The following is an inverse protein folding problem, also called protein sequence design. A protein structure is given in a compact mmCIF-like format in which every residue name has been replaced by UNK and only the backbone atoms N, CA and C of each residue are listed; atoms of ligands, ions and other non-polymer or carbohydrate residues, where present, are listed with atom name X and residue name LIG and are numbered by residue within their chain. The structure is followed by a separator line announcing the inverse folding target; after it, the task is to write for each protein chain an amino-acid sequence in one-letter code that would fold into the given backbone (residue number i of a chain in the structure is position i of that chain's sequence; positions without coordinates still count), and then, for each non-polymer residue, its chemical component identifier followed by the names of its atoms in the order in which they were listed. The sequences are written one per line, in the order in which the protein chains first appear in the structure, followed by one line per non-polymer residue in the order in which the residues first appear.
data_IF_692860735983
#
_entry.id   IF_692860735983
#
_cell.length_a   1.000
_cell.length_b   1.000
_cell.length_c   1.000
_cell.angle_alpha   90.00
_cell.angle_beta   90.00
_cell.angle_gamma   90.00
#
_symmetry.space_group_name_H-M   'P 1'
#
loop_
_entity.id
_entity.type
_entity.pdbx_description
1 polymer ?
#
# COMPACT_ATOMS: atom_id res chain seq x y z
N UNK A 1 1.89 23.73 13.43
CA UNK A 1 2.61 23.88 12.01
C UNK A 1 3.95 23.68 12.39
N UNK A 2 4.70 22.39 11.68
CA UNK A 2 6.28 22.69 11.91
C UNK A 2 6.99 23.65 11.40
N UNK A 3 7.80 23.35 11.83
CA UNK A 3 8.92 24.67 11.14
C UNK A 3 9.15 24.56 9.92
N UNK A 4 8.92 23.25 9.13
CA UNK A 4 9.35 23.10 7.69
C UNK A 4 7.71 23.39 6.97
N UNK A 5 6.56 24.07 7.40
CA UNK A 5 5.33 24.49 6.92
C UNK A 5 5.32 25.93 7.09
N UNK A 6 6.07 26.50 7.84
CA UNK A 6 6.02 27.93 7.83
C UNK A 6 6.67 28.62 6.83
N UNK A 7 7.61 28.12 6.27
CA UNK A 7 8.12 28.57 4.62
C UNK A 7 7.17 29.28 4.11
N UNK A 8 6.04 28.43 3.73
CA UNK A 8 4.65 28.42 3.08
C UNK A 8 3.96 29.15 3.39
N UNK A 9 3.69 29.71 4.88
CA UNK A 9 2.82 30.85 5.61
C UNK A 9 2.29 32.00 4.52
N UNK A 10 3.70 33.08 4.33
CA UNK A 10 3.25 34.14 3.52
C UNK A 10 3.77 33.62 1.69
N UNK A 11 3.35 32.20 1.34
CA UNK A 11 3.29 32.60 -0.24
C UNK A 11 1.66 32.68 -0.34
N UNK A 12 1.45 33.36 -0.93
CA UNK A 12 -0.05 33.93 -1.68
C UNK A 12 -0.34 32.51 -2.32
N UNK A 13 0.26 31.70 -3.24
CA UNK A 13 -0.16 30.59 -4.13
C UNK A 13 -0.33 29.75 -3.09
N UNK A 14 0.56 29.02 -2.65
CA UNK A 14 0.80 28.26 -1.80
C UNK A 14 -1.14 28.16 -0.94
N UNK A 15 -1.09 29.55 -0.43
CA UNK A 15 -2.71 29.69 0.60
C UNK A 15 -3.32 29.18 -0.50
N UNK A 16 -3.91 29.69 -1.40
CA UNK A 16 -4.73 29.85 -2.62
C UNK A 16 -4.93 28.30 -2.79
N UNK A 17 -4.03 27.46 -2.92
CA UNK A 17 -3.84 26.08 -3.42
C UNK A 17 -4.31 24.95 -2.14
N UNK A 18 -4.02 25.44 -0.84
CA UNK A 18 -4.91 24.89 0.56
C UNK A 18 -6.27 25.44 0.56
N UNK A 19 -6.20 26.23 0.04
CA UNK A 19 -7.92 26.96 -0.35
C UNK A 19 -8.87 26.32 -0.91
N UNK A 20 -8.28 25.56 -2.35
CA UNK A 20 -8.21 24.89 -3.48
C UNK A 20 -8.83 23.69 -3.23
N UNK A 21 -8.16 23.07 -2.79
CA UNK A 21 -8.15 21.63 -1.74
C UNK A 21 -9.10 21.28 -0.76
N UNK A 22 -9.20 22.66 -0.01
CA UNK A 22 -10.81 22.63 0.61
C UNK A 22 -12.01 22.44 -0.03
N UNK A 23 -12.61 23.73 -0.89
CA UNK A 23 -13.41 24.18 -1.40
C UNK A 23 -13.78 23.49 -2.77
N UNK A 24 -12.74 23.08 -3.35
CA UNK A 24 -12.95 22.73 -4.62
C UNK A 24 -13.38 21.10 -4.67
N UNK A 25 -15.06 20.58 -5.57
CA UNK A 25 -14.89 19.53 -5.94
C UNK A 25 -14.43 18.88 -7.07
N UNK A 26 -13.20 19.71 -7.57
CA UNK A 26 -12.60 19.12 -8.92
C UNK A 26 -11.03 19.46 -8.72
N UNK A 27 -10.09 18.96 -9.54
CA UNK A 27 -8.75 18.93 -9.69
C UNK A 27 -8.32 20.25 -10.10
N UNK A 28 -6.80 20.25 -9.06
CA UNK A 28 -6.09 21.53 -9.20
C UNK A 28 -4.90 20.73 -9.58
N UNK A 29 -4.19 21.93 -10.26
CA UNK A 29 -2.85 21.64 -11.21
C UNK A 29 -1.82 22.43 -10.50
N UNK A 30 -0.48 21.87 -10.30
CA UNK A 30 0.44 22.26 -10.02
C UNK A 30 2.06 21.73 -10.39
N UNK A 31 2.54 23.28 -11.00
CA UNK A 31 3.64 23.06 -11.72
C UNK A 31 4.58 23.86 -11.15
N UNK A 32 5.83 23.57 -11.93
CA UNK A 32 7.55 24.13 -11.32
C UNK A 32 7.92 23.30 -9.63
N UNK A 33 7.67 22.23 -9.33
CA UNK A 33 7.98 21.82 -7.86
C UNK A 33 8.91 20.57 -8.49
N UNK A 34 10.01 20.64 -8.38
CA UNK A 34 11.18 19.91 -8.12
C UNK A 34 10.66 18.68 -7.27
N UNK A 35 11.44 17.45 -7.35
CA UNK A 35 10.65 16.08 -6.74
C UNK A 35 11.10 16.44 -5.24
N UNK A 36 11.87 17.02 -4.47
CA UNK A 36 11.86 17.30 -3.10
C UNK A 36 10.62 18.41 -2.73
N UNK A 37 10.71 19.28 -3.43
CA UNK A 37 9.45 20.03 -3.20
C UNK A 37 7.99 19.65 -2.84
N UNK A 38 7.99 18.63 -4.12
CA UNK A 38 6.50 18.10 -4.30
C UNK A 38 6.29 17.42 -2.45
N UNK A 39 7.12 16.66 -2.19
CA UNK A 39 7.21 15.92 -1.03
C UNK A 39 6.95 17.07 0.39
N UNK A 40 7.81 18.00 0.36
CA UNK A 40 7.80 18.81 1.25
C UNK A 40 6.14 20.00 1.14
N UNK A 41 5.88 20.43 0.06
CA UNK A 41 4.63 21.02 -0.05
C UNK A 41 2.96 19.78 -0.37
N UNK A 42 3.90 18.61 0.22
CA UNK A 42 2.42 17.16 -0.05
C UNK A 42 2.09 17.27 1.67
N UNK A 43 3.60 17.64 2.51
CA UNK A 43 3.50 17.67 3.87
C UNK A 43 3.32 18.48 4.74
N UNK A 44 3.52 20.04 3.72
CA UNK A 44 2.92 21.21 4.56
C UNK A 44 1.50 21.46 4.48
N UNK A 45 1.00 20.93 2.81
CA UNK A 45 -0.50 20.83 2.51
C UNK A 45 -1.10 20.15 3.55
N UNK A 46 -0.88 18.80 4.09
CA UNK A 46 -1.42 17.55 4.97
C UNK A 46 -1.15 18.42 6.19
N UNK A 47 0.04 19.18 6.63
CA UNK A 47 -0.64 19.75 8.28
C UNK A 47 -1.32 21.08 8.35
N UNK A 48 -1.34 21.97 6.93
CA UNK A 48 -2.42 23.02 6.77
C UNK A 48 -3.98 22.52 7.12
N UNK A 49 -4.42 21.32 6.02
CA UNK A 49 -5.38 20.95 5.70
C UNK A 49 -6.35 19.93 7.09
N UNK A 50 -5.14 19.26 7.52
CA UNK A 50 -5.64 18.51 8.52
C UNK A 50 -5.70 17.12 7.83
N UNK A 51 -5.82 16.73 6.44
CA UNK A 51 -6.62 15.88 5.63
C UNK A 51 -4.87 14.51 5.31
N UNK A 52 -5.27 13.80 5.01
CA UNK A 52 -4.31 12.50 4.71
C UNK A 52 -4.09 12.52 3.46
N UNK A 53 -3.11 11.96 3.14
CA UNK A 53 -1.71 12.21 1.47
C UNK A 53 -2.52 10.68 0.87
N UNK A 54 -2.93 10.73 0.03
CA UNK A 54 -2.69 9.47 -0.92
C UNK A 54 -1.28 9.66 -2.24
N UNK A 55 -0.75 9.75 -2.21
CA UNK A 55 0.59 10.16 -3.65
C UNK A 55 0.51 8.93 -4.36
N UNK A 56 0.52 9.37 -5.72
CA UNK A 56 0.32 8.32 -7.01
C UNK A 56 1.58 9.05 -7.32
N UNK A 57 2.82 7.81 -7.97
CA UNK A 57 4.00 8.23 -8.45
C UNK A 57 4.08 7.52 -9.85
N UNK A 58 4.71 7.77 -11.19
CA UNK A 58 4.96 7.13 -12.20
C UNK A 58 5.58 5.28 -12.13
N UNK A 59 5.84 5.12 -11.42
CA UNK A 59 6.66 4.01 -11.10
C UNK A 59 7.15 3.92 -10.00
N UNK A 60 7.32 2.10 -9.43
CA UNK A 60 7.81 1.79 -8.05
C UNK A 60 8.90 2.36 -7.26
N UNK A 61 10.54 2.86 -8.16
CA UNK A 61 11.43 3.54 -7.42
C UNK A 61 10.94 5.28 -7.62
N UNK A 62 9.97 5.68 -8.16
CA UNK A 62 9.80 7.09 -7.90
C UNK A 62 8.64 6.89 -6.26
N UNK A 63 8.13 5.82 -6.27
CA UNK A 63 7.22 5.73 -4.67
C UNK A 63 7.93 5.30 -3.50
N UNK A 64 9.12 4.73 -3.96
CA UNK A 64 10.14 4.37 -2.81
C UNK A 64 10.60 5.51 -2.52
N UNK A 65 11.52 6.28 -3.44
CA UNK A 65 12.02 7.46 -3.27
C UNK A 65 11.04 8.85 -2.42
N UNK A 66 9.80 8.78 -3.22
CA UNK A 66 8.97 9.73 -2.48
C UNK A 66 8.72 9.44 -1.04
N UNK A 67 8.36 7.70 -0.56
CA UNK A 67 8.02 7.50 0.87
C UNK A 67 9.45 7.96 1.65
N UNK A 68 10.46 7.56 1.48
CA UNK A 68 11.42 7.87 2.22
C UNK A 68 11.79 9.04 2.31
N UNK A 69 12.06 9.95 1.34
CA UNK A 69 11.36 11.31 1.60
C UNK A 69 10.68 12.06 2.21
N UNK A 70 9.52 11.91 2.54
CA UNK A 70 8.11 12.22 2.86
C UNK A 70 8.20 11.49 4.54
N UNK A 71 8.70 10.46 4.78
CA UNK A 71 9.00 9.86 6.00
C UNK A 71 10.26 10.46 6.97
N UNK A 72 10.85 10.98 6.40
CA UNK A 72 12.06 12.41 7.15
C UNK A 72 10.80 13.67 7.76
N UNK A 73 9.92 13.88 6.99
CA UNK A 73 8.99 14.98 7.26
C UNK A 73 8.14 14.12 8.37
N UNK A 74 7.24 13.28 8.34
CA UNK A 74 6.10 12.78 9.42
C UNK A 74 6.14 11.70 9.42
N UNK A 75 5.69 11.20 10.70
CA UNK A 75 5.56 9.74 11.06
C UNK A 75 4.46 9.05 10.56
N UNK A 76 3.81 7.78 10.34
CA UNK A 76 2.75 7.20 9.59
C UNK A 76 3.13 7.41 8.09
N UNK A 77 3.62 7.20 7.72
CA UNK A 77 3.76 7.25 6.05
C UNK A 77 4.27 5.89 5.58
N UNK A 78 3.20 4.94 4.69
CA UNK A 78 3.00 3.48 4.29
C UNK A 78 3.18 3.51 2.46
N UNK A 79 4.35 2.95 1.94
CA UNK A 79 4.54 2.43 1.04
C UNK A 79 3.65 1.33 0.34
N UNK A 80 2.26 1.68 -0.52
CA UNK A 80 1.65 0.30 -0.83
C UNK A 80 2.69 -0.27 -2.08
N UNK A 81 2.86 -1.45 -2.16
CA UNK A 81 3.56 -1.81 -3.36
C UNK A 81 2.84 -2.52 -4.49
N UNK A 82 3.12 -2.15 -5.93
CA UNK A 82 2.75 -3.29 -6.74
C UNK A 82 3.41 -4.93 -6.64
N UNK A 83 2.01 -5.65 -6.52
CA UNK A 83 2.29 -7.18 -6.65
C UNK A 83 2.07 -7.91 -7.87
N UNK A 84 2.84 -9.08 -8.23
CA UNK A 84 2.41 -9.68 -8.86
C UNK A 84 1.47 -11.25 -9.25
N UNK A 85 0.40 -11.23 -9.95
CA UNK A 85 -0.92 -11.81 -9.88
C UNK A 85 0.19 -13.11 -10.13
N UNK A 86 -0.02 -14.44 -9.49
CA UNK A 86 0.12 -15.80 -9.47
C UNK A 86 -1.03 -16.38 -10.70
N UNK A 87 -1.46 -16.07 -11.77
CA UNK A 87 -2.31 -17.09 -12.61
C UNK A 87 -2.15 -18.39 -13.19
N UNK A 88 -0.77 -18.79 -12.99
CA UNK A 88 -0.97 -19.86 -13.29
C UNK A 88 -0.22 -20.89 -11.87
N UNK A 89 -0.03 -22.09 -11.80
CA UNK A 89 0.68 -22.88 -11.03
C UNK A 89 1.52 -23.16 -11.02
N UNK A 90 2.67 -22.35 -10.09
CA UNK A 90 3.91 -22.54 -9.83
C UNK A 90 4.37 -22.34 -8.49
N UNK A 91 5.47 -23.26 -8.51
CA UNK A 91 5.90 -23.36 -7.29
C UNK A 91 6.81 -21.72 -6.59
N UNK A 92 7.05 -21.71 -5.24
CA UNK A 92 7.86 -21.11 -4.61
C UNK A 92 7.80 -19.10 -5.24
N UNK A 93 6.32 -19.14 -4.87
CA UNK A 93 6.15 -17.34 -5.17
C UNK A 93 6.51 -16.66 -3.63
N UNK A 94 6.64 -15.69 -3.60
CA UNK A 94 6.89 -15.07 -2.46
C UNK A 94 5.14 -14.20 -2.41
N UNK A 95 4.79 -14.06 -1.54
CA UNK A 95 3.59 -13.20 -0.83
C UNK A 95 3.96 -12.26 -0.55
N UNK A 96 5.38 -11.97 0.00
CA UNK A 96 5.90 -10.88 0.81
C UNK A 96 4.82 -9.41 0.45
N UNK A 97 4.71 -8.80 -0.83
CA UNK A 97 4.50 -7.56 -1.44
C UNK A 97 2.60 -8.07 -1.11
N UNK A 98 1.63 -8.86 -1.03
CA UNK A 98 0.59 -8.92 -1.21
C UNK A 98 0.65 -8.77 0.50
N UNK A 99 1.41 -9.47 1.49
CA UNK A 99 1.60 -9.15 2.77
C UNK A 99 1.80 -7.59 3.45
N UNK A 100 2.37 -6.91 2.57
CA UNK A 100 2.68 -5.67 2.87
C UNK A 100 1.37 -4.99 2.79
N UNK A 101 0.74 -5.13 1.52
CA UNK A 101 -0.49 -4.09 1.08
C UNK A 101 -1.63 -4.75 2.08
N UNK A 102 -1.81 -5.85 2.23
CA UNK A 102 -2.95 -6.15 3.80
C UNK A 102 -2.37 -4.99 4.59
N UNK A 103 -1.11 -5.24 5.30
CA UNK A 103 -0.92 -4.35 6.48
C UNK A 103 -1.29 -2.83 6.45
N UNK A 104 -1.05 -2.38 5.22
CA UNK A 104 -1.08 -0.83 4.87
C UNK A 104 -2.87 -0.81 5.02
N UNK A 105 -3.56 -1.43 3.57
CA UNK A 105 -4.65 -1.36 3.70
C UNK A 105 -5.37 -1.36 5.03
N UNK A 106 -5.08 -2.17 6.27
CA UNK A 106 -5.82 -2.53 7.74
C UNK A 106 -5.31 -0.91 8.67
N UNK A 107 -3.67 -0.76 8.22
CA UNK A 107 -3.52 0.84 8.71
C UNK A 107 -4.41 1.77 8.19
N UNK A 108 -4.98 2.13 6.99
CA UNK A 108 -5.98 2.47 6.04
C UNK A 108 -7.75 2.62 7.22
N UNK A 109 -7.52 1.35 7.01
CA UNK A 109 -9.15 1.30 8.16
C UNK A 109 -8.77 1.90 9.60
N UNK A 110 -7.98 1.24 10.08
CA UNK A 110 -7.78 1.67 11.44
C UNK A 110 -7.77 3.85 11.38
N UNK A 111 -6.96 3.90 10.76
CA UNK A 111 -6.76 5.40 10.46
C UNK A 111 -5.62 5.74 10.93
N UNK A 112 -4.66 4.61 11.40
CA UNK A 112 -3.32 4.73 11.80
C UNK A 112 -2.65 5.02 11.09
N UNK A 113 -2.54 6.08 10.02
CA UNK A 113 -1.60 6.46 8.93
C UNK A 113 -2.03 8.26 8.63
N UNK A 114 -0.72 8.70 8.26
CA UNK A 114 -0.77 10.34 7.85
C UNK A 114 -0.40 10.69 6.23
N UNK A 115 -0.30 9.53 5.72
CA UNK A 115 -0.11 9.68 3.67
C UNK A 115 0.28 7.76 3.51
N UNK A 116 -0.12 7.68 2.17
CA UNK A 116 -0.09 6.42 1.31
C UNK A 116 0.60 6.28 0.24
N UNK A 117 1.73 6.25 -0.12
CA UNK A 117 2.07 6.45 -1.06
C UNK A 117 2.38 4.77 -2.17
N UNK A 118 2.03 5.17 -3.19
CA UNK A 118 1.87 3.79 -4.40
C UNK A 118 2.76 4.59 -5.56
N UNK A 119 2.90 3.94 -6.38
CA UNK A 119 2.96 3.56 -8.18
C UNK A 119 1.50 3.89 -8.77
N UNK A 120 1.46 4.38 -9.78
CA UNK A 120 0.13 4.24 -10.87
C UNK A 120 -0.35 2.66 -10.79
N UNK A 121 0.83 1.86 -11.19
CA UNK A 121 0.57 0.16 -11.31
C UNK A 121 0.01 -0.15 -10.17
N UNK A 122 0.29 0.19 -8.78
CA UNK A 122 0.38 -0.71 -7.85
C UNK A 122 -0.99 -0.36 -6.85
N UNK A 123 -1.70 0.99 -7.42
CA UNK A 123 -2.47 1.53 -7.17
C UNK A 123 -3.74 1.29 -8.01
N UNK A 124 -3.64 1.10 -9.44
CA UNK A 124 -4.21 0.29 -10.54
C UNK A 124 -4.90 -0.65 -10.06
N UNK A 125 -4.09 -2.08 -9.36
CA UNK A 125 -4.33 -3.44 -9.01
C UNK A 125 -5.67 -3.42 -8.04
N UNK A 126 -6.44 -4.42 -8.60
CA UNK A 126 -7.75 -4.85 -7.65
C UNK A 126 -7.18 -5.45 -6.41
N UNK A 127 -7.86 -5.50 -5.45
CA UNK A 127 -7.87 -5.84 -4.30
C UNK A 127 -9.01 -6.35 -3.27
N UNK A 128 -9.25 -6.84 -2.41
CA UNK A 128 -10.22 -7.17 -1.19
C UNK A 128 -10.90 -6.10 -1.34
N UNK A 129 -12.30 -5.84 -1.12
CA UNK A 129 -12.93 -4.62 -0.20
C UNK A 129 -12.77 -4.53 0.63
N UNK A 130 -12.75 -3.47 1.77
CA UNK A 130 -12.84 -3.02 2.70
C UNK A 130 -13.43 -3.62 3.74
N UNK A 131 -14.90 -3.95 3.35
CA UNK A 131 -15.99 -4.35 3.94
C UNK A 131 -15.13 -5.89 4.67
N UNK A 132 -14.64 -6.57 3.53
CA UNK A 132 -14.28 -7.88 3.56
C UNK A 132 -13.07 -8.08 4.38
N UNK A 133 -12.12 -6.98 4.40
CA UNK A 133 -10.93 -6.71 5.06
C UNK A 133 -11.48 -6.71 6.41
N UNK A 134 -12.35 -6.12 7.16
CA UNK A 134 -12.74 -5.61 8.26
C UNK A 134 -13.45 -7.04 8.84
N UNK A 135 -14.52 -7.34 8.13
CA UNK A 135 -14.86 -8.71 8.53
C UNK A 135 -14.24 -10.10 8.94
N UNK A 136 -12.75 -9.62 8.37
CA UNK A 136 -12.17 -11.18 8.18
C UNK A 136 -10.82 -10.90 9.28
N UNK A 137 -10.66 -9.39 9.66
CA UNK A 137 -9.73 -8.88 10.99
C UNK A 137 -10.58 -9.11 12.08
N UNK A 138 -9.75 -9.27 13.46
CA UNK A 138 -10.20 -9.66 14.84
C UNK A 138 -8.81 -9.28 15.31
N UNK A 139 -8.91 -8.53 16.81
CA UNK A 139 -8.23 -8.15 17.85
C UNK A 139 -8.30 -9.42 18.72
N UNK A 140 -7.02 -9.86 19.28
CA UNK A 140 -6.30 -10.65 20.45
C UNK A 140 -5.88 -9.80 21.36
N UNK A 141 -6.58 -9.65 22.88
CA UNK A 141 -6.54 -8.81 23.86
C UNK A 141 -5.93 -9.90 24.91
N UNK A 142 -5.21 -9.56 26.15
CA UNK A 142 -5.06 -9.97 27.83
C UNK A 142 -5.56 -9.72 27.92
N UNK A 143 -6.35 -11.22 28.59
CA UNK A 143 -7.77 -11.33 29.51
C UNK A 143 -8.73 -11.64 28.63
N UNK A 144 -8.83 -11.83 27.39
CA UNK A 144 -9.84 -12.32 26.15
C UNK A 144 -9.83 -13.79 26.85
N UNK A 145 -10.92 -13.89 26.47
CA UNK A 145 -11.84 -15.66 26.33
C UNK A 145 -11.43 -16.25 25.09
N UNK A 146 -11.44 -16.97 24.87
CA UNK A 146 -11.13 -17.83 23.32
C UNK A 146 -10.83 -19.01 23.37
N UNK A 147 -11.57 -20.18 22.61
CA UNK A 147 -11.57 -21.39 22.37
C UNK A 147 -10.56 -21.38 21.05
N UNK A 148 -9.52 -22.72 21.28
CA UNK A 148 -8.36 -22.75 20.58
C UNK A 148 -9.25 -23.13 18.79
N UNK A 149 -9.36 -24.31 19.22
CA UNK A 149 -10.70 -24.87 18.26
C UNK A 149 -10.81 -24.17 17.22
N UNK A 150 -12.11 -23.00 18.04
CA UNK A 150 -12.72 -22.22 17.08
C UNK A 150 -11.77 -21.30 16.34
N UNK A 151 -10.53 -20.74 17.27
CA UNK A 151 -9.60 -19.91 16.73
C UNK A 151 -8.90 -20.52 15.68
N UNK A 152 -8.35 -21.29 15.44
CA UNK A 152 -7.84 -22.25 14.72
C UNK A 152 -8.47 -22.07 13.65
N UNK A 153 -10.15 -22.73 13.78
CA UNK A 153 -11.24 -22.67 12.21
C UNK A 153 -11.03 -20.97 11.26
N UNK A 154 -11.21 -19.82 12.30
CA UNK A 154 -11.38 -18.27 12.09
C UNK A 154 -9.85 -18.33 11.18
N UNK A 155 -8.73 -18.64 11.87
CA UNK A 155 -7.64 -18.48 10.99
C UNK A 155 -7.22 -19.02 9.96
N UNK A 156 -8.08 -20.41 9.30
CA UNK A 156 -7.73 -21.13 8.22
C UNK A 156 -8.43 -20.11 7.29
N UNK A 157 -9.92 -19.97 7.83
CA UNK A 157 -10.80 -18.97 7.14
C UNK A 157 -10.24 -17.56 6.70
N UNK A 158 -9.31 -16.89 7.55
CA UNK A 158 -8.51 -15.82 7.28
C UNK A 158 -6.98 -15.90 6.77
N UNK A 159 -7.21 -17.73 6.20
CA UNK A 159 -6.02 -17.36 4.87
C UNK A 159 -4.87 -18.22 5.60
N UNK A 160 -4.94 -18.23 6.93
CA UNK A 160 -3.25 -18.75 7.30
C UNK A 160 -3.45 -20.12 7.21
N UNK A 161 -1.84 -20.55 7.38
CA UNK A 161 -1.12 -21.71 7.70
C UNK A 161 -1.24 -22.96 8.58
N UNK A 162 -1.64 -23.59 9.27
CA UNK A 162 -1.41 -24.29 10.29
C UNK A 162 -0.15 -25.26 9.94
N UNK A 163 1.32 -24.56 10.87
CA UNK A 163 2.18 -25.76 11.33
C UNK A 163 2.54 -26.19 12.08
N UNK A 164 3.71 -27.15 12.97
CA UNK A 164 3.91 -27.26 13.69
C UNK A 164 5.22 -26.36 14.85
N UNK A 165 5.29 -25.90 13.86
CA UNK A 165 6.33 -24.26 14.69
C UNK A 165 5.82 -23.21 13.59
N UNK A 166 6.01 -21.86 14.01
CA UNK A 166 5.63 -20.77 13.36
C UNK A 166 7.81 -20.10 12.69
N UNK A 167 7.48 -20.13 11.78
CA UNK A 167 8.96 -19.65 10.72
C UNK A 167 8.81 -19.14 9.74
N UNK A 168 7.36 -18.55 9.70
CA UNK A 168 7.06 -17.10 8.31
C UNK A 168 5.86 -16.58 8.54
N UNK A 169 5.69 -15.54 7.89
CA UNK A 169 4.45 -14.58 7.40
C UNK A 169 3.12 -15.53 7.33
N UNK A 170 1.87 -15.12 8.10
CA UNK A 170 1.07 -16.62 7.81
C UNK A 170 0.65 -17.32 8.31
N UNK A 171 1.71 -17.65 9.01
CA UNK A 171 1.62 -19.34 9.82
C UNK A 171 1.16 -19.15 11.19
N UNK A 172 0.40 -20.23 11.85
CA UNK A 172 0.28 -20.07 13.19
C UNK A 172 0.43 -21.82 13.35
N UNK A 173 0.47 -22.33 14.71
CA UNK A 173 0.76 -23.19 15.50
C UNK A 173 0.07 -23.29 16.89
N UNK A 174 -0.45 -24.51 17.11
CA UNK A 174 -1.24 -24.53 18.40
C UNK A 174 -0.62 -25.94 18.98
N UNK A 175 0.10 -25.24 20.32
CA UNK A 175 0.53 -26.43 21.22
C UNK A 175 0.41 -26.40 22.54
N UNK A 176 -0.76 -27.72 23.31
CA UNK A 176 -1.65 -27.17 24.72
C UNK A 176 -1.93 -25.83 24.71
N UNK A 177 -2.25 -25.09 25.51
CA UNK A 177 -2.40 -23.51 25.95
C UNK A 177 -1.71 -22.67 25.12
N UNK A 178 -0.75 -22.83 23.74
CA UNK A 178 0.03 -22.21 23.46
C UNK A 178 -0.74 -21.57 22.12
N UNK A 179 -0.87 -20.38 21.72
CA UNK A 179 -0.92 -20.06 20.01
C UNK A 179 0.02 -19.32 19.69
N UNK A 180 1.05 -19.79 18.99
CA UNK A 180 1.85 -18.94 17.77
C UNK A 180 1.25 -18.54 16.57
N UNK A 181 1.04 -17.30 16.48
CA UNK A 181 0.89 -16.64 15.30
C UNK A 181 2.02 -15.66 14.61
N UNK A 182 1.96 -15.48 13.05
CA UNK A 182 3.02 -14.50 12.69
C UNK A 182 1.80 -14.03 11.55
N UNK A 183 1.11 -12.65 11.87
CA UNK A 183 0.09 -11.68 10.70
C UNK A 183 1.09 -10.58 10.08
N UNK A 184 0.29 -11.04 9.19
CA UNK A 184 1.07 -9.82 7.82
C UNK A 184 1.22 -8.50 8.60
N UNK A 185 2.37 -7.56 7.99
CA UNK A 185 2.44 -6.71 8.16
C UNK A 185 2.64 -6.15 9.68
N UNK A 186 2.87 -7.63 10.60
CA UNK A 186 3.96 -7.84 11.95
C UNK A 186 5.14 -7.72 11.65
N UNK A 187 5.93 -7.10 12.15
CA UNK A 187 7.58 -7.11 12.32
C UNK A 187 7.77 -8.36 12.69
N UNK A 188 7.20 -9.02 14.02
CA UNK A 188 7.50 -10.35 14.43
C UNK A 188 6.14 -10.80 15.14
N UNK A 189 6.76 -12.31 15.13
CA UNK A 189 5.30 -13.16 14.99
C UNK A 189 4.90 -13.00 16.65
N UNK A 190 3.67 -13.54 17.68
CA UNK A 190 3.46 -13.31 18.77
C UNK A 190 3.54 -15.26 19.67
N UNK A 191 3.25 -14.78 20.35
CA UNK A 191 2.59 -16.45 21.36
C UNK A 191 1.71 -15.75 22.22
N UNK A 192 0.30 -16.35 22.34
CA UNK A 192 -0.52 -15.93 23.18
C UNK A 192 -0.53 -17.52 24.05
N UNK A 193 -0.49 -16.98 25.01
CA UNK A 193 -0.48 -18.00 26.46
C UNK A 193 -2.12 -17.86 26.86
N UNK A 194 -2.92 -19.02 27.33
CA UNK A 194 -3.45 -19.51 27.79
C UNK A 194 -3.61 -20.33 29.46
N UNK A 195 -4.74 -19.33 30.22
CA UNK A 195 -4.71 -20.48 31.14
C UNK A 195 -6.03 -20.88 31.51
N UNK A 196 -6.88 -22.28 30.87
CA UNK A 196 -8.02 -22.34 30.36
C UNK A 196 -8.37 -21.77 29.09
N UNK A 197 -9.61 -21.03 29.29
CA UNK A 197 -9.82 -20.76 28.11
C UNK A 197 -9.70 -18.49 27.81
N UNK A 198 -8.88 -18.81 29.04
CA UNK A 198 -8.69 -16.98 29.08
C UNK A 198 -7.49 -16.63 28.68
N UNK A 199 -6.65 -15.83 27.89
CA UNK A 199 -5.34 -15.00 27.42
C UNK A 199 -4.74 -14.59 28.13
N UNK A 200 -3.98 -15.19 29.10
CA UNK A 200 -2.79 -15.21 29.94
C UNK A 200 -1.64 -13.98 29.65
N UNK A 201 -1.02 -14.08 28.84
CA UNK A 201 -0.14 -13.26 28.11
C UNK A 201 0.02 -13.18 26.24
N UNK A 202 0.28 -12.34 25.92
CA UNK A 202 0.73 -12.14 24.46
C UNK A 202 2.03 -11.66 24.35
N UNK A 203 3.09 -11.97 24.47
CA UNK A 203 4.60 -11.93 23.94
C UNK A 203 4.96 -11.89 22.46
N UNK A 204 6.08 -11.00 22.01
CA UNK A 204 6.48 -11.38 20.37
C UNK A 204 7.64 -12.02 21.25
N UNK A 205 7.78 -12.78 19.88
CA UNK A 205 9.37 -13.97 20.03
C UNK A 205 9.92 -13.60 18.80
N UNK A 206 11.01 -14.37 18.65
CA UNK A 206 12.31 -14.61 17.67
C UNK A 206 12.19 -15.45 16.76
N UNK A 207 11.67 -15.29 15.29
CA UNK A 207 11.88 -16.39 14.90
C UNK A 207 12.79 -17.43 14.96
N UNK A 208 14.14 -17.02 15.00
CA UNK A 208 15.66 -18.12 14.62
C UNK A 208 15.51 -18.73 15.88
N UNK A 209 15.48 -18.00 16.91
CA UNK A 209 16.14 -18.67 18.49
C UNK A 209 14.13 -18.85 19.28
N UNK A 210 13.51 -18.58 18.97
CA UNK A 210 11.63 -19.16 19.58
C UNK A 210 11.39 -18.71 20.91
N UNK A 211 12.57 -17.83 21.12
CA UNK A 211 12.66 -17.00 22.86
C UNK A 211 11.65 -15.73 22.74
N UNK A 212 11.23 -15.53 23.64
CA UNK A 212 10.33 -14.49 23.55
C UNK A 212 10.96 -13.12 23.49
N UNK A 213 10.71 -12.16 23.43
CA UNK A 213 10.89 -10.75 23.56
C UNK A 213 10.13 -9.28 24.25
N UNK A 214 9.64 -9.09 23.66
CA UNK A 214 8.75 -7.89 24.28
C UNK A 214 7.50 -8.39 24.43
N UNK A 215 6.75 -8.09 25.55
CA UNK A 215 5.21 -8.44 25.86
C UNK A 215 4.55 -7.64 25.15
N UNK A 216 3.23 -7.72 24.72
CA UNK A 216 2.49 -6.49 24.25
C UNK A 216 1.05 -7.12 24.80
N UNK A 217 -0.01 -5.96 24.88
CA UNK A 217 -1.30 -5.68 25.35
C UNK A 217 -2.43 -6.43 24.55
N UNK A 218 -1.87 -6.53 23.08
CA UNK A 218 -3.15 -7.11 22.22
C UNK A 218 -2.28 -7.64 20.89
N UNK A 219 -2.74 -8.03 19.84
CA UNK A 219 -2.46 -8.17 18.27
C UNK A 219 -3.53 -8.11 17.52
N UNK A 220 -3.17 -7.57 16.58
CA UNK A 220 -4.51 -7.33 15.68
C UNK A 220 -3.99 -8.39 14.35
N UNK A 221 -5.09 -9.90 14.04
CA UNK A 221 -5.15 -10.52 13.28
C UNK A 221 -5.87 -10.11 12.06
N UNK A 222 -5.28 -9.89 11.00
CA UNK A 222 -5.50 -9.61 9.55
C UNK A 222 -5.70 -10.48 8.49
N UNK A 223 -6.25 -10.52 7.63
CA UNK A 223 -6.15 -11.98 6.46
C UNK A 223 -4.67 -12.08 6.22
N UNK A 224 -4.40 -13.39 5.69
CA UNK A 224 -2.86 -13.37 5.32
C UNK A 224 -2.80 -13.64 3.54
N UNK A 225 -4.27 -13.52 3.00
CA UNK A 225 -3.99 -13.08 1.42
C UNK A 225 -5.52 -12.13 0.94
N UNK A 226 -5.14 -11.41 -0.29
CA UNK A 226 -6.41 -11.00 -0.60
C UNK A 226 -7.18 -11.56 -1.22
N UNK A 227 -7.19 -12.68 -1.72
CA UNK A 227 -8.35 -13.58 -2.40
C UNK A 227 -8.67 -14.53 -1.11
N UNK A 228 -9.98 -14.31 -0.72
CA UNK A 228 -10.36 -15.30 -0.20
C UNK A 228 -11.96 -15.66 -0.14
N UNK A 229 -12.53 -16.47 -0.07
CA UNK A 229 -14.02 -17.15 -0.32
C UNK A 229 -14.75 -17.30 1.11
N UNK A 230 -15.81 -17.55 1.77
CA UNK A 230 -16.16 -17.55 2.87
C UNK A 230 -15.90 -19.44 3.61
N UNK A 231 -16.05 -20.40 1.74
CA UNK A 231 -15.74 -21.23 2.49
C UNK A 231 -15.27 -21.54 0.97
N UNK A 232 -14.79 -22.98 0.94
CA UNK A 232 -14.09 -23.79 -0.30
C UNK A 232 -15.72 -24.35 -1.42
N UNK A 233 -16.66 -24.68 -0.70
CA UNK A 233 -17.73 -24.97 -1.40
C UNK A 233 -18.35 -23.75 -2.31
N UNK A 234 -18.74 -22.40 -1.24
CA UNK A 234 -18.91 -21.44 -2.01
C UNK A 234 -17.73 -21.22 -3.27
N UNK A 235 -16.65 -20.87 -3.02
CA UNK A 235 -15.66 -20.88 -4.30
C UNK A 235 -15.72 -22.12 -5.39
N UNK A 236 -16.34 -23.14 -4.75
CA UNK A 236 -16.19 -24.26 -6.21
C UNK A 236 -17.57 -23.80 -6.99
N UNK A 237 -18.39 -23.43 -5.77
CA UNK A 237 -19.99 -23.37 -6.59
C UNK A 237 -19.82 -22.06 -7.68
N UNK A 238 -19.19 -20.87 -7.06
CA UNK A 238 -18.67 -19.64 -7.86
C UNK A 238 -18.23 -20.04 -9.51
N UNK A 239 -17.09 -20.94 -9.17
CA UNK A 239 -16.27 -21.55 -10.47
C UNK A 239 -17.09 -22.56 -11.54
N UNK A 240 -17.85 -23.36 -10.59
CA UNK A 240 -18.62 -24.21 -11.53
C UNK A 240 -20.07 -23.19 -12.07
N UNK A 241 -20.55 -22.21 -11.41
CA UNK A 241 -21.12 -21.37 -12.25
C UNK A 241 -20.41 -20.78 -13.52
N UNK A 242 -19.24 -20.03 -13.07
CA UNK A 242 -18.58 -19.18 -14.29
C UNK A 242 -18.44 -20.02 -15.19
N UNK A 243 -17.51 -21.47 -15.10
CA UNK A 243 -17.45 -22.63 -16.48
C UNK A 243 -18.88 -23.38 -17.08
N UNK A 244 -20.31 -23.30 -16.33
CA UNK A 244 -21.22 -23.47 -17.03
C UNK A 244 -22.07 -22.15 -17.76
N UNK A 245 -21.44 -20.86 -17.76
CA UNK A 245 -21.72 -19.82 -18.28
C UNK A 245 -20.74 -20.02 -19.91
N UNK A 246 -19.81 -20.68 -19.58
CA UNK A 246 -18.62 -20.00 -21.05
C UNK A 246 -19.56 -21.07 -22.25
N UNK A 247 -19.48 -20.31 -23.19
CA UNK A 247 -20.26 -20.45 -24.61
C UNK A 247 -19.32 -20.72 -25.59
N UNK A 248 -19.36 -21.70 -26.29
CA UNK A 248 -18.16 -21.71 -27.67
C UNK A 248 -17.29 -22.60 -27.34
N UNK A 249 -16.01 -22.69 -27.70
CA UNK A 249 -14.56 -22.85 -28.26
C UNK A 249 -14.06 -23.00 -26.49
N UNK A 250 -14.35 -22.61 -25.83
CA UNK A 250 -13.63 -22.53 -24.30
C UNK A 250 -13.57 -23.90 -23.74
N UNK A 251 -13.40 -24.84 -24.18
CA UNK A 251 -13.26 -25.98 -23.87
C UNK A 251 -12.11 -26.62 -22.49
N UNK A 252 -11.35 -26.45 -23.44
CA UNK A 252 -10.28 -26.27 -21.94
C UNK A 252 -9.93 -25.20 -20.92
N UNK A 253 -10.42 -24.28 -21.25
CA UNK A 253 -10.70 -22.99 -19.72
C UNK A 253 -12.11 -23.65 -18.88
N UNK A 254 -12.60 -24.34 -19.56
CA UNK A 254 -13.92 -25.01 -18.59
C UNK A 254 -13.28 -26.02 -18.22
N UNK A 255 -12.66 -27.29 -18.84
CA UNK A 255 -12.16 -28.23 -18.06
C UNK A 255 -11.27 -28.12 -16.67
N UNK A 256 -10.55 -27.07 -16.81
CA UNK A 256 -9.46 -26.53 -15.87
C UNK A 256 -10.65 -26.41 -14.86
N UNK A 257 -11.64 -25.11 -15.17
CA UNK A 257 -12.33 -24.84 -14.25
C UNK A 257 -12.99 -25.55 -13.25
N UNK A 258 -13.80 -26.63 -13.60
CA UNK A 258 -13.89 -28.40 -12.90
C UNK A 258 -13.24 -29.11 -13.09
N UNK A 259 -12.06 -28.92 -13.30
CA UNK A 259 -10.91 -29.52 -11.99
C UNK A 259 -10.46 -28.64 -10.84
N UNK A 260 -10.59 -27.39 -10.80
CA UNK A 260 -9.92 -26.46 -9.36
C UNK A 260 -11.20 -26.55 -8.52
N UNK A 261 -12.48 -26.80 -9.45
CA UNK A 261 -13.67 -26.74 -8.52
C UNK A 261 -13.74 -28.19 -7.66
N UNK A 262 -13.27 -29.19 -8.37
CA UNK A 262 -13.64 -30.82 -7.82
C UNK A 262 -12.48 -30.93 -7.05
N UNK A 263 -10.53 -30.46 -6.77
CA UNK A 263 -10.09 -30.41 -6.04
C UNK A 263 -10.53 -29.26 -4.35
N UNK A 264 -11.08 -28.25 -5.23
CA UNK A 264 -11.84 -27.59 -3.56
C UNK A 264 -12.31 -28.32 -2.93
N UNK A 265 -13.88 -28.99 -3.74
CA UNK A 265 -14.53 -30.42 -2.72
C UNK A 265 -13.76 -31.39 -2.46
N UNK A 266 -12.92 -31.93 -2.85
CA UNK A 266 -12.00 -32.78 -2.39
C UNK A 266 -11.08 -32.42 -0.96
N UNK A 267 -11.42 -31.24 -0.84
CA UNK A 267 -10.86 -30.32 0.15
C UNK A 267 -9.16 -29.98 0.10
N UNK A 268 -9.17 -29.54 -1.38
CA UNK A 268 -7.79 -29.56 -1.45
C UNK A 268 -7.88 -27.72 -2.01
N UNK A 269 -6.75 -27.13 -1.41
CA UNK A 269 -6.29 -25.82 -1.56
C UNK A 269 -5.89 -25.47 -3.10
N UNK A 270 -6.54 -24.12 -3.69
CA UNK A 270 -5.71 -24.11 -5.12
C UNK A 270 -4.51 -23.51 -4.57
N UNK A 271 -3.20 -23.28 -5.69
CA UNK A 271 -2.22 -22.76 -5.57
C UNK A 271 -2.30 -21.44 -5.91
N UNK A 272 -2.85 -21.56 -7.14
CA UNK A 272 -3.27 -20.54 -7.90
C UNK A 272 -4.41 -20.06 -7.90
N UNK A 273 -4.87 -18.98 -6.67
CA UNK A 273 -6.15 -18.12 -6.25
C UNK A 273 -6.02 -17.11 -6.21
N UNK A 274 -5.29 -16.15 -6.89
CA UNK A 274 -5.16 -15.14 -7.46
C UNK A 274 -6.36 -14.69 -8.61
N UNK A 275 -6.03 -15.47 -9.58
CA UNK A 275 -6.81 -15.54 -10.62
C UNK A 275 -8.42 -15.76 -10.48
N UNK A 276 -9.08 -15.59 -9.21
CA UNK A 276 -9.99 -15.87 -8.95
C UNK A 276 -10.62 -14.84 -7.88
N UNK A 277 -9.73 -13.70 -8.65
CA UNK A 277 -9.73 -12.33 -7.78
C UNK A 277 -11.32 -11.36 -7.63
N UNK A 278 -11.50 -11.19 -9.75
CA UNK A 278 -12.20 -10.81 -9.90
C UNK A 278 -13.96 -11.84 -9.71
N UNK A 279 -13.28 -13.28 -9.17
CA UNK A 279 -14.86 -14.10 -8.72
C UNK A 279 -15.10 -13.75 -7.38
N UNK A 280 -13.88 -13.62 -6.86
CA UNK A 280 -14.56 -13.63 -4.92
C UNK A 280 -14.91 -12.22 -4.80
N UNK A 281 -15.09 -10.85 -5.32
CA UNK A 281 -15.04 -9.50 -5.01
C UNK A 281 -15.26 -8.79 -6.62
N UNK A 282 -16.45 -7.90 -6.48
CA UNK A 282 -16.56 -6.74 -7.34
C UNK A 282 -15.19 -6.05 -7.59
N UNK A 283 -14.91 -5.29 -8.82
CA UNK A 283 -13.74 -4.90 -8.79
C UNK A 283 -13.63 -3.34 -8.43
N UNK A 284 -12.70 -3.94 -7.10
CA UNK A 284 -12.38 -2.87 -5.73
C UNK A 284 -10.72 -2.58 -5.84
N UNK A 285 -10.19 -1.23 -5.23
CA UNK A 285 -8.86 -1.36 -5.21
C UNK A 285 -9.21 -0.42 -4.06
N UNK A 286 -7.43 0.47 -3.76
CA UNK A 286 -7.06 0.99 -2.50
C UNK A 286 -8.17 2.34 -2.60
N UNK A 287 -8.16 2.95 -3.78
CA UNK A 287 -9.20 3.69 -3.75
C UNK A 287 -10.65 3.92 -2.93
N UNK A 288 -10.83 2.75 -2.62
CA UNK A 288 -12.13 2.66 -1.75
C UNK A 288 -11.75 2.61 -0.62
N UNK A 289 -10.65 2.35 0.09
CA UNK A 289 -10.21 2.33 1.19
C UNK A 289 -9.84 4.16 1.56
N UNK A 290 -9.31 4.77 0.78
CA UNK A 290 -8.63 5.74 1.21
C UNK A 290 -10.24 6.99 1.57
N UNK A 291 -9.66 7.92 2.56
CA UNK A 291 -10.21 9.71 2.53
C UNK A 291 -9.01 10.58 3.06
N UNK A 292 -9.47 11.06 2.36
CA UNK A 292 -7.96 12.35 2.08
C UNK A 292 -8.09 13.25 0.88
N UNK A 293 -6.70 13.52 0.28
CA UNK A 293 -6.39 14.13 -0.38
C UNK A 293 -5.15 13.24 -1.11
N UNK A 294 -5.83 13.28 -2.75
CA UNK A 294 -4.77 12.64 -4.07
C UNK A 294 -4.14 13.39 -4.65
N UNK A 295 -2.85 12.68 -4.36
CA UNK A 295 -1.66 13.60 -5.06
C UNK A 295 -1.26 12.91 -6.18
N UNK A 296 -1.03 13.64 -7.52
CA UNK A 296 -0.72 12.68 -8.87
C UNK A 296 0.56 13.28 -9.22
N UNK A 297 1.61 12.61 -8.86
CA UNK A 297 2.80 13.35 -9.27
C UNK A 297 3.31 12.61 -10.94
N UNK A 298 4.02 13.79 -11.91
CA UNK A 298 4.46 13.58 -13.27
C UNK A 298 3.19 12.94 -13.85
N UNK A 299 1.82 13.60 -13.99
CA UNK A 299 0.51 12.59 -14.84
C UNK A 299 1.15 12.11 -16.14
N UNK A 300 1.81 13.02 -17.22
CA UNK A 300 2.53 12.39 -18.19
C UNK A 300 3.35 11.26 -18.16
N UNK A 301 3.92 10.93 -17.11
CA UNK A 301 4.70 9.83 -17.26
C UNK A 301 4.07 8.74 -16.40
N UNK A 302 2.94 9.02 -15.69
CA UNK A 302 2.07 8.30 -14.99
C UNK A 302 1.31 7.54 -16.26
N UNK A 303 0.94 8.35 -17.13
CA UNK A 303 0.07 8.01 -18.23
C UNK A 303 1.00 7.05 -19.20
N UNK A 304 1.86 7.78 -20.06
CA UNK A 304 3.22 6.41 -20.54
C UNK A 304 3.13 5.07 -19.97
N UNK A 305 3.16 5.03 -18.77
CA UNK A 305 3.77 3.93 -17.75
C UNK A 305 2.66 3.10 -17.73
N UNK A 306 1.76 3.47 -17.52
CA UNK A 306 0.14 2.92 -17.36
C UNK A 306 -0.17 2.31 -18.76
N UNK A 307 -0.11 3.44 -19.81
CA UNK A 307 -0.72 2.81 -21.11
C UNK A 307 0.27 1.67 -21.59
N UNK A 308 1.72 1.52 -20.97
CA UNK A 308 2.58 0.95 -21.53
C UNK A 308 2.45 -0.73 -20.89
N UNK A 309 1.58 -0.80 -19.30
CA UNK A 309 1.52 -1.88 -18.87
C UNK A 309 0.43 -1.86 -18.74
N UNK A 310 -0.63 -1.85 -19.12
CA UNK A 310 -1.75 -2.44 -19.64
C UNK A 310 -1.58 -2.56 -20.69
N UNK A 311 -0.87 -2.47 -21.91
CA UNK A 311 -0.12 -3.35 -22.97
C UNK A 311 0.28 -4.46 -22.87
N UNK A 312 1.22 -4.85 -21.72
CA UNK A 312 1.76 -5.77 -21.70
C UNK A 312 0.89 -6.83 -20.80
N UNK A 313 0.18 -6.76 -20.03
CA UNK A 313 -1.12 -7.34 -19.41
C UNK A 313 -1.95 -8.06 -20.35
N UNK A 314 -2.23 -7.11 -21.15
CA UNK A 314 -3.29 -7.80 -22.13
C UNK A 314 -3.07 -8.62 -22.73
N UNK A 315 -1.72 -8.44 -23.31
CA UNK A 315 -0.65 -9.58 -24.09
C UNK A 315 -0.86 -11.01 -23.46
N UNK A 316 -0.42 -10.59 -22.29
CA UNK A 316 -0.09 -11.86 -20.94
C UNK A 316 -1.66 -12.41 -20.62
N UNK A 317 -2.75 -11.35 -20.54
CA UNK A 317 -4.37 -12.28 -20.69
C UNK A 317 -4.30 -12.81 -21.63
N UNK A 318 -4.23 -12.18 -22.85
CA UNK A 318 -4.50 -12.85 -23.91
C UNK A 318 -3.99 -14.26 -24.23
N UNK A 319 -2.50 -14.68 -23.95
CA UNK A 319 -2.08 -15.52 -24.18
C UNK A 319 -2.78 -16.77 -23.11
N UNK A 320 -3.22 -16.55 -21.63
CA UNK A 320 -3.27 -16.98 -20.68
C UNK A 320 -5.25 -17.37 -21.59
N UNK A 321 -5.57 -16.84 -21.76
CA UNK A 321 -7.00 -17.25 -22.70
C UNK A 321 -7.27 -18.13 -23.69
N UNK A 322 -5.90 -17.98 -24.22
CA UNK A 322 -5.55 -18.75 -25.46
C UNK A 322 -5.32 -20.28 -25.29
N UNK A 323 -4.48 -20.67 -23.75
CA UNK A 323 -4.66 -21.59 -23.31
C UNK A 323 -5.52 -22.17 -22.24
N UNK A 324 -6.22 -21.59 -22.10
CA UNK A 324 -7.59 -21.59 -21.39
C UNK A 324 -7.13 -21.81 -19.93
N UNK A 325 -6.01 -20.67 -19.26
CA UNK A 325 -5.97 -20.67 -18.08
C UNK A 325 -6.43 -19.93 -17.34
N UNK A 326 -7.34 -18.36 -18.27
CA UNK A 326 -8.27 -17.73 -17.74
C UNK A 326 -9.54 -17.77 -18.92
N UNK A 327 -10.39 -17.44 -18.37
CA UNK A 327 -11.63 -16.77 -19.15
C UNK A 327 -12.26 -15.72 -18.88
N UNK A 328 -13.45 -15.69 -19.96
CA UNK A 328 -13.90 -13.86 -19.50
C UNK A 328 -14.79 -14.18 -18.14
N UNK A 329 -14.26 -13.17 -17.40
CA UNK A 329 -15.31 -13.37 -16.04
C UNK A 329 -13.95 -12.60 -15.21
N UNK A 330 -12.69 -13.86 -15.36
CA UNK A 330 -11.86 -13.85 -14.77
C UNK A 330 -10.58 -13.09 -15.36
N UNK A 331 -10.63 -11.97 -16.32
CA UNK A 331 -9.65 -11.64 -17.24
C UNK A 331 -9.42 -9.81 -16.69
N UNK A 332 -9.91 -9.35 -15.60
CA UNK A 332 -9.52 -8.14 -15.10
C UNK A 332 -9.36 -8.22 -13.65
N UNK A 333 -8.07 -7.15 -13.66
CA UNK A 333 -7.46 -7.53 -12.29
C UNK A 333 -6.44 -6.12 -11.78
N UNK A 334 -6.65 -5.14 -13.20
CA UNK A 334 -6.56 -3.71 -12.60
C UNK A 334 -7.49 -3.20 -13.22
N UNK A 335 -7.73 -1.54 -12.68
CA UNK A 335 -8.08 -0.31 -13.69
C UNK A 335 -7.55 0.08 -14.42
N UNK A 336 -7.68 0.26 -15.79
CA UNK A 336 -6.93 1.03 -17.23
C UNK A 336 -6.81 2.37 -16.77
N UNK A 337 -6.02 2.99 -17.86
CA UNK A 337 -5.96 4.58 -17.75
C UNK A 337 -7.13 4.97 -17.52
N UNK A 338 -8.19 5.32 -18.46
CA UNK A 338 -9.29 6.12 -18.36
C UNK A 338 -10.50 5.91 -17.03
N UNK A 339 -9.93 4.28 -16.88
CA UNK A 339 -10.74 4.12 -15.24
C UNK A 339 -9.84 5.02 -13.93
N UNK A 340 -8.90 5.07 -14.25
CA UNK A 340 -7.69 6.13 -13.40
C UNK A 340 -8.24 7.66 -13.58
N UNK A 341 -8.56 7.76 -14.62
CA UNK A 341 -8.80 9.55 -14.65
C UNK A 341 -10.36 10.06 -13.81
N UNK A 342 -10.78 8.71 -14.22
CA UNK A 342 -12.00 8.82 -13.76
C UNK A 342 -12.28 9.17 -12.33
N UNK A 343 -11.33 8.01 -11.59
CA UNK A 343 -11.08 7.91 -9.81
C UNK A 343 -10.41 9.73 -10.29
N UNK A 344 -9.24 9.89 -10.35
CA UNK A 344 -8.81 11.24 -10.20
C UNK A 344 -9.62 12.16 -9.88
N UNK A 345 -10.78 12.50 -11.01
CA UNK A 345 -11.55 13.48 -11.12
C UNK A 345 -12.85 13.34 -10.22
N UNK A 346 -13.13 12.31 -9.64
CA UNK A 346 -14.07 12.11 -8.81
C UNK A 346 -13.18 12.29 -7.04
N UNK A 347 -11.99 11.81 -7.30
CA UNK A 347 -11.52 12.85 -5.44
C UNK A 347 -10.48 13.98 -5.60
N UNK A 348 -11.14 14.79 -6.72
CA UNK A 348 -10.68 16.30 -6.64
C UNK A 348 -9.05 16.13 -6.82
N UNK A 349 -8.55 15.17 -7.53
CA UNK A 349 -7.27 15.09 -7.40
C UNK A 349 -6.43 16.10 -7.89
N UNK A 350 -5.20 16.61 -6.67
CA UNK A 350 -3.93 17.43 -6.91
C UNK A 350 -2.75 16.95 -7.56
N UNK A 351 -2.70 17.16 -8.94
CA UNK A 351 -1.92 17.06 -9.92
C UNK A 351 -0.73 17.77 -9.68
N UNK A 352 0.82 17.51 -9.87
CA UNK A 352 1.92 17.74 -9.12
C UNK A 352 3.26 17.88 -10.19
N UNK A 353 3.39 18.41 -11.47
CA UNK A 353 4.08 18.16 -12.21
C UNK A 353 5.26 19.13 -12.28
N UNK A 354 6.75 18.54 -12.36
CA UNK A 354 7.83 19.73 -12.58
C UNK A 354 7.65 20.90 -13.58
N UNK A 355 7.17 20.08 -14.45
CA UNK A 355 7.36 20.94 -15.82
C UNK A 355 5.64 21.43 -16.12
N UNK A 356 6.00 23.06 -16.46
CA UNK A 356 4.56 23.16 -17.45
C UNK A 356 3.96 22.68 -18.68
N UNK A 357 2.93 21.99 -18.19
CA UNK A 357 1.90 21.28 -19.74
C UNK A 357 0.78 22.20 -20.01
N UNK A 358 1.13 22.24 -21.64
CA UNK A 358 -0.40 22.46 -21.87
C UNK A 358 -2.00 22.51 -21.61
N UNK A 359 -1.92 20.99 -21.24
CA UNK A 359 -3.48 20.64 -20.74
C UNK A 359 -3.03 19.13 -19.61
N UNK A 360 -3.93 18.86 -18.47
CA UNK A 360 -3.51 17.74 -18.22
C UNK A 360 -5.11 16.81 -18.60
N UNK A 361 -4.66 15.48 -17.99
CA UNK A 361 -6.12 14.76 -18.43
C UNK A 361 -7.32 14.70 -17.89
N UNK A 362 -6.95 15.20 -17.64
CA UNK A 362 -8.91 15.76 -16.85
C UNK A 362 -8.80 17.13 -16.57
N UNK A 363 -9.88 17.75 -16.65
CA UNK A 363 -9.95 19.00 -16.38
C UNK A 363 -9.75 19.88 -15.23
N UNK A 364 -8.66 20.87 -14.87
CA UNK A 364 -8.30 21.44 -13.54
C UNK A 364 -9.45 23.06 -13.44
N UNK A 365 -9.66 23.08 -12.29
CA UNK A 365 -10.48 24.68 -12.51
C UNK A 365 -9.62 25.08 -11.43
N UNK A 366 -7.95 25.22 -10.94
CA UNK A 366 -7.11 26.25 -10.71
C UNK A 366 -5.59 25.60 -10.98
N UNK A 367 -4.61 26.28 -11.20
CA UNK A 367 -3.27 26.07 -11.91
C UNK A 367 -2.48 27.02 -10.78
N UNK A 368 -1.70 26.45 -9.58
CA UNK A 368 -1.07 27.01 -8.70
C UNK A 368 0.82 26.66 -9.86
N UNK A 369 1.05 27.72 -10.12
CA UNK A 369 2.47 27.92 -10.03
C UNK A 369 3.62 28.22 -9.39
N UNK A 370 4.68 27.70 -9.22
CA UNK A 370 5.56 27.61 -8.02
C UNK A 370 6.77 27.52 -9.21
N UNK A 371 8.25 28.69 -8.65
CA UNK A 371 9.68 28.95 -9.07
C UNK A 371 10.22 28.04 -7.94
N UNK A 372 10.51 26.63 -8.29
CA UNK A 372 11.41 26.05 -7.80
C UNK A 372 13.11 25.85 -8.17
N UNK A 373 14.11 25.82 -7.85
CA UNK A 373 15.30 25.68 -8.15
C UNK A 373 15.74 24.06 -7.68
N UNK A 374 16.59 23.42 -8.52
CA UNK A 374 17.13 21.93 -7.67
C UNK A 374 18.08 21.85 -7.74
N UNK A 375 18.11 21.69 -6.25
CA UNK A 375 19.59 21.56 -5.79
C UNK A 375 19.92 19.92 -6.05
N UNK A 376 21.39 19.92 -6.61
CA UNK A 376 22.05 18.18 -6.47
C UNK A 376 22.39 17.77 -5.25
N UNK A 377 22.14 16.47 -5.16
CA UNK A 377 22.51 15.63 -3.80
C UNK A 377 23.95 16.41 -2.73
N UNK A 378 24.04 16.99 -2.20
CA UNK A 378 25.77 17.78 -1.87
C UNK A 378 26.51 16.72 -1.61
N UNK A 379 27.53 16.63 -2.00
CA UNK A 379 28.74 15.52 -1.93
C UNK A 379 29.88 15.89 -1.91
N UNK A 380 30.25 17.44 -1.10
CA UNK A 380 31.55 17.46 0.10
C UNK A 380 31.92 17.28 1.07
N UNK A 381 32.84 18.12 1.49
CA UNK A 381 33.66 18.03 2.69
C UNK A 381 32.53 18.92 3.78
N UNK A 382 32.18 18.67 4.80
CA UNK A 382 31.80 19.46 6.31
C UNK A 382 32.51 20.93 6.16
N UNK A 383 34.10 21.37 5.93
CA UNK A 383 33.96 22.60 5.45
C UNK A 383 33.96 23.35 4.45
N UNK A 384 33.53 23.00 3.18
CA UNK A 384 32.84 23.31 2.06
C UNK A 384 31.09 23.60 1.95
N UNK A 385 30.77 22.28 2.65
CA UNK A 385 29.13 22.58 3.58
C UNK A 385 29.26 23.96 3.88
N UNK A 386 29.75 24.49 5.19
CA UNK A 386 29.74 25.73 5.72
C UNK A 386 30.03 27.28 4.91
N UNK A 387 31.28 26.75 3.70
CA UNK A 387 31.45 27.82 2.88
C UNK A 387 30.19 27.87 1.59
N UNK A 388 29.37 26.80 1.59
CA UNK A 388 27.88 27.53 0.54
C UNK A 388 26.95 27.60 1.27
N UNK A 389 26.74 27.51 2.68
CA UNK A 389 25.59 27.64 3.66
C UNK A 389 25.86 29.61 3.90
N UNK A 390 26.86 29.86 4.12
CA UNK A 390 27.02 30.91 5.02
C UNK A 390 26.65 32.03 4.00
N UNK A 391 26.96 32.46 2.85
CA UNK A 391 25.82 33.30 1.91
C UNK A 391 24.33 33.30 2.00
N UNK A 392 23.35 31.95 2.17
CA UNK A 392 22.52 31.40 1.97
C UNK A 392 21.89 32.18 3.72
N UNK A 393 22.71 31.99 4.48
CA UNK A 393 22.21 32.01 5.82
C UNK A 393 22.07 33.59 6.40
N UNK A 394 23.09 34.41 5.51
CA UNK A 394 22.92 35.83 5.51
C UNK A 394 22.23 36.27 4.66
N UNK A 395 21.62 35.96 3.57
CA UNK A 395 20.58 36.34 2.85
C UNK A 395 18.77 35.99 3.09
N UNK A 396 18.65 35.46 4.35
CA UNK A 396 18.11 35.03 5.17
C UNK A 396 17.09 34.13 4.59
N UNK A 397 17.97 33.26 4.36
CA UNK A 397 17.18 31.51 3.77
C UNK A 397 17.08 31.19 4.77
N UNK A 398 15.80 30.08 4.91
CA UNK A 398 15.80 29.34 5.94
C UNK A 398 16.20 27.91 5.15
N UNK A 399 17.77 26.93 5.67
CA UNK A 399 18.29 26.31 4.92
C UNK A 399 17.89 24.97 5.82
N UNK A 400 17.21 23.75 5.58
CA UNK A 400 17.10 22.61 6.03
C UNK A 400 17.91 21.73 5.12
N UNK A 401 18.85 20.77 6.06
CA UNK A 401 19.45 19.80 5.80
C UNK A 401 18.73 18.09 6.31
N UNK A 402 18.44 17.84 5.19
CA UNK A 402 18.08 16.42 5.15
C UNK A 402 18.75 14.87 5.27
N UNK A 403 19.28 14.36 6.49
CA UNK A 403 20.26 13.25 6.98
C UNK A 403 19.51 12.22 6.53
N UNK A 404 19.61 11.57 5.75
CA UNK A 404 19.28 9.62 5.41
C UNK A 404 19.60 8.91 6.77
N UNK A 405 20.65 9.39 7.37
CA UNK A 405 21.41 8.29 8.49
C UNK A 405 21.29 9.02 9.68
N UNK A 406 21.09 7.82 11.10
CA UNK A 406 21.34 8.30 12.04
C UNK A 406 23.23 9.14 12.41
N UNK A 407 23.38 8.82 11.94
CA UNK A 407 24.98 9.04 11.70
C UNK A 407 25.71 10.48 11.09
N UNK A 408 24.42 10.42 9.96
CA UNK A 408 24.40 12.14 9.44
C UNK A 408 23.69 13.29 10.93
N UNK A 409 22.98 12.29 11.30
CA UNK A 409 21.96 13.20 12.01
C UNK A 409 22.80 13.79 13.46
N UNK A 410 23.95 12.83 13.90
CA UNK A 410 24.74 13.53 15.06
C UNK A 410 25.86 14.18 14.23
N UNK A 411 26.12 14.13 12.71
CA UNK A 411 26.71 15.38 12.80
C UNK A 411 26.29 16.69 12.77
N UNK A 412 24.85 17.04 12.98
CA UNK A 412 24.11 17.85 13.17
C UNK A 412 24.35 18.56 14.65
N UNK A 413 24.40 17.19 15.09
CA UNK A 413 24.34 17.93 17.30
C UNK A 413 25.69 18.76 17.25
N UNK A 414 26.81 18.58 16.43
CA UNK A 414 28.48 18.34 16.59
C UNK A 414 28.41 20.00 15.79
N UNK A 415 27.72 20.31 14.83
CA UNK A 415 27.63 21.56 14.41
C UNK A 415 26.82 22.90 15.07
N UNK A 416 25.60 22.39 15.67
CA UNK A 416 25.00 22.62 16.68
C UNK A 416 25.73 23.54 17.73
N UNK A 417 26.90 22.84 18.12
CA UNK A 417 27.72 22.62 19.67
C UNK A 417 29.17 24.00 19.21
N UNK A 418 29.32 24.48 18.06
CA UNK A 418 30.50 25.27 17.19
C UNK A 418 30.16 26.25 16.55
N UNK A 419 28.69 27.13 17.00
CA UNK A 419 28.48 28.48 16.64
C UNK A 419 27.43 28.52 15.17
N UNK A 420 27.38 27.24 14.69
CA UNK A 420 26.60 27.27 13.68
C UNK A 420 24.82 27.76 14.06
#
# INVERSE_FOLDING_TARGET
MSCFSKVWEKDEEFSTLAQSIDTLGAPVGVIGLADINKVHAVHSLCEKTGKKAFIITPDEASAVRFFENLSQFQQGVFLYPKREFTLLDVEGISREYEQIRLGVLSKIIDGDYTAVVASAAAAAQYTMPPQALKERSFKISSGDEINLDDMATRLVKAGYSRFDQVDGTSQFSIRGGLLDIFPPGADDPVRIELWGDTVDSITKFDIATQRRTDMVNSVEIIPSTEVLFNSREEQAKKIDTLAAGLKGKATKAREKLYQDSDRLKQGINLRCNDKYLPLAYDSKGIFDYFEGTLFVCESAKIKEKTLSQTKLMNEEIKWLLNDGNLCKGIDKFALDFEDLCAVYESCAAVYMDSLPRGSFDTPVRHLANFVCESFNAWSGTLSQLKDDLFPLLKTNYAVCIMAGTSRAGKARIRYRRNGL
#
